data_IF_141402227114
#
_entry.id   IF_141402227114
#
_cell.length_a   1.000
_cell.length_b   1.000
_cell.length_c   1.000
_cell.angle_alpha   90.00
_cell.angle_beta   90.00
_cell.angle_gamma   90.00
#
_symmetry.space_group_name_H-M   'P 1'
#
loop_
_entity.id
_entity.type
_entity.pdbx_description
1 polymer ?
#
# COMPACT_ATOMS: atom_id res chain seq x y z
N UNK A 1 -5.88 -2.39 -2.94
CA UNK A 1 -6.61 -0.83 -3.57
C UNK A 1 -5.44 -0.58 -4.60
N UNK A 2 -4.84 -0.30 -4.59
CA UNK A 2 -3.95 -0.15 -5.96
C UNK A 2 -4.07 -0.70 -7.53
N UNK A 3 -3.93 -1.77 -7.40
CA UNK A 3 -4.93 -2.62 -8.61
C UNK A 3 -6.14 -2.06 -9.22
N UNK A 4 -7.01 -1.87 -8.00
CA UNK A 4 -8.25 -1.82 -8.15
C UNK A 4 -8.41 -0.03 -8.99
N UNK A 5 -7.67 0.95 -8.38
CA UNK A 5 -8.05 2.51 -8.77
C UNK A 5 -6.86 2.47 -10.14
N UNK A 6 -6.02 1.80 -10.65
CA UNK A 6 -5.52 2.02 -11.71
C UNK A 6 -6.70 0.87 -13.11
N UNK A 7 -7.55 0.11 -12.82
CA UNK A 7 -8.59 -0.32 -13.22
C UNK A 7 -9.55 0.90 -13.50
N UNK A 8 -10.34 1.09 -11.96
CA UNK A 8 -11.23 2.25 -11.98
C UNK A 8 -10.55 3.82 -13.20
N UNK A 9 -8.92 3.89 -13.27
CA UNK A 9 -8.81 4.99 -14.06
C UNK A 9 -8.66 4.75 -15.26
N UNK A 10 -9.03 3.28 -16.08
CA UNK A 10 -9.13 2.73 -17.44
C UNK A 10 -8.08 1.72 -17.94
N UNK A 11 -7.41 1.51 -16.89
CA UNK A 11 -6.23 0.69 -17.53
C UNK A 11 -6.59 -0.76 -17.31
N UNK A 12 -6.05 -1.70 -18.56
CA UNK A 12 -6.44 -3.08 -18.90
C UNK A 12 -5.88 -3.98 -17.43
N UNK A 13 -6.50 -5.30 -16.90
CA UNK A 13 -5.98 -5.82 -16.20
C UNK A 13 -4.12 -6.38 -16.05
N UNK A 14 -4.21 -6.27 -17.67
CA UNK A 14 -2.90 -6.82 -18.14
C UNK A 14 -1.43 -5.51 -17.82
N UNK A 15 -2.13 -4.04 -18.36
CA UNK A 15 -1.76 -2.96 -18.02
C UNK A 15 -1.19 -2.93 -17.04
N UNK A 16 -2.06 -2.95 -15.89
CA UNK A 16 -1.72 -2.39 -14.50
C UNK A 16 -1.01 -3.30 -13.77
N UNK A 17 -1.04 -4.65 -14.31
CA UNK A 17 -0.26 -5.75 -13.74
C UNK A 17 1.48 -5.34 -14.04
N UNK A 18 1.06 -4.99 -15.45
CA UNK A 18 2.69 -4.75 -15.63
C UNK A 18 3.16 -3.85 -15.35
N UNK A 19 2.65 -2.52 -15.49
CA UNK A 19 2.90 -1.52 -15.16
C UNK A 19 3.44 -1.62 -13.51
N UNK A 20 2.87 -2.34 -13.06
CA UNK A 20 3.24 -2.69 -10.95
C UNK A 20 4.19 -3.44 -10.58
N UNK A 21 4.62 -4.04 -11.62
CA UNK A 21 5.74 -5.68 -12.22
C UNK A 21 4.97 -6.57 -11.14
N UNK A 22 3.98 -6.76 -11.01
CA UNK A 22 3.05 -7.92 -10.85
C UNK A 22 2.69 -8.48 -12.14
N UNK A 23 2.79 -10.33 -11.47
CA UNK A 23 2.29 -11.39 -12.87
C UNK A 23 0.69 -10.80 -12.80
N UNK A 24 0.05 -11.39 -13.74
CA UNK A 24 -1.04 -11.27 -14.38
C UNK A 24 -2.17 -11.88 -13.46
N UNK A 25 -1.59 -13.34 -12.86
CA UNK A 25 -2.27 -13.90 -11.69
C UNK A 25 -2.15 -12.51 -10.42
N UNK A 26 -1.10 -12.57 -10.36
CA UNK A 26 -1.10 -11.74 -8.71
C UNK A 26 -1.69 -10.52 -8.96
N UNK A 27 -2.07 -9.94 -9.84
CA UNK A 27 -3.19 -8.70 -10.07
C UNK A 27 -4.34 -8.91 -10.22
N UNK A 28 -4.95 -10.23 -11.10
CA UNK A 28 -6.19 -10.87 -10.80
C UNK A 28 -6.63 -11.58 -9.18
N UNK A 29 -5.70 -11.52 -8.05
CA UNK A 29 -6.35 -12.14 -7.27
C UNK A 29 -6.29 -11.12 -6.31
N UNK A 30 -5.33 -9.80 -6.23
CA UNK A 30 -5.92 -8.66 -5.94
C UNK A 30 -6.94 -7.96 -6.40
N UNK A 31 -7.80 -8.50 -7.07
CA UNK A 31 -8.79 -7.41 -8.04
C UNK A 31 -10.28 -8.66 -7.50
N UNK A 32 -9.63 -9.80 -6.95
CA UNK A 32 -10.98 -10.72 -5.95
C UNK A 32 -10.85 -10.82 -4.98
N UNK A 33 -10.38 -10.15 -4.47
CA UNK A 33 -9.98 -9.72 -2.86
C UNK A 33 -9.32 -11.22 -2.31
N UNK A 34 -8.80 -12.17 -3.02
CA UNK A 34 -8.29 -12.71 -2.14
C UNK A 34 -6.76 -12.57 -1.44
N UNK A 35 -6.25 -11.31 -2.06
CA UNK A 35 -5.12 -10.56 -1.57
C UNK A 35 -5.33 -9.30 -1.35
N UNK A 36 -4.80 -9.07 -0.23
CA UNK A 36 -4.84 -8.00 0.54
C UNK A 36 -6.33 -7.14 1.14
N UNK A 37 -7.52 -7.60 1.13
CA UNK A 37 -8.79 -7.39 1.55
C UNK A 37 -9.09 -7.38 2.87
N UNK A 38 -8.04 -7.98 3.65
CA UNK A 38 -8.29 -7.98 5.15
C UNK A 38 -7.98 -6.38 5.73
N UNK A 39 -7.13 -6.18 4.94
CA UNK A 39 -6.67 -4.72 5.44
C UNK A 39 -7.74 -3.27 4.80
N UNK A 40 -8.00 -2.58 5.74
CA UNK A 40 -9.17 -1.49 5.51
C UNK A 40 -8.38 -0.01 4.98
N UNK A 41 -7.30 -0.67 3.66
CA UNK A 41 -6.65 0.83 3.30
C UNK A 41 -7.50 2.07 3.07
N UNK A 42 -8.64 2.19 2.45
CA UNK A 42 -10.05 3.28 2.48
C UNK A 42 -10.59 3.93 3.79
N UNK A 43 -10.32 3.14 4.90
CA UNK A 43 -10.68 4.13 6.18
C UNK A 43 -9.18 4.74 6.13
N UNK A 44 -8.57 5.05 5.52
CA UNK A 44 -6.71 5.85 5.93
C UNK A 44 -7.02 6.91 4.88
N UNK A 45 -7.41 7.90 4.86
CA UNK A 45 -7.85 9.11 3.79
C UNK A 45 -6.80 9.19 3.30
N UNK A 46 -5.86 9.89 3.76
CA UNK A 46 -4.42 10.04 4.09
C UNK A 46 -3.29 9.07 3.02
N UNK A 47 -4.10 8.07 3.46
CA UNK A 47 -3.02 7.08 2.84
C UNK A 47 -4.20 6.68 1.04
N UNK A 48 -5.12 6.60 1.29
CA UNK A 48 -5.94 6.10 0.10
C UNK A 48 -5.47 7.58 -1.21
N UNK A 49 -5.42 8.35 -0.81
CA UNK A 49 -4.88 9.82 -1.59
C UNK A 49 -3.59 9.06 -2.05
N UNK A 50 -2.47 8.84 -1.13
CA UNK A 50 -1.18 8.82 -1.55
C UNK A 50 -1.50 7.86 -2.91
N UNK A 51 -2.15 6.89 -2.46
CA UNK A 51 -2.67 5.65 -3.34
C UNK A 51 -3.28 6.03 -5.04
N UNK A 52 -3.62 7.33 -4.93
CA UNK A 52 -4.64 7.68 -5.92
C UNK A 52 -3.51 8.75 -6.53
N UNK A 53 -2.63 9.53 -6.54
CA UNK A 53 -1.71 10.47 -6.64
C UNK A 53 -0.59 9.18 -7.70
N UNK A 54 -0.24 8.45 -6.95
CA UNK A 54 0.86 7.32 -7.49
C UNK A 54 -0.16 6.21 -8.72
N UNK A 55 -1.60 6.07 -8.74
CA UNK A 55 -2.23 5.82 -9.38
C UNK A 55 -2.16 6.01 -10.88
N UNK A 56 -2.74 8.06 -10.91
CA UNK A 56 -2.43 8.67 -11.79
C UNK A 56 -1.07 8.90 -12.27
N UNK A 57 0.29 9.02 -11.35
CA UNK A 57 1.41 9.55 -11.96
C UNK A 57 1.80 7.78 -12.74
N UNK A 58 1.22 6.44 -12.40
CA UNK A 58 1.04 5.33 -13.29
C UNK A 58 0.71 5.59 -14.42
N UNK A 59 -0.74 5.86 -14.51
CA UNK A 59 -1.44 5.61 -15.30
C UNK A 59 -0.91 6.82 -16.31
N UNK A 60 -0.42 8.16 -16.06
CA UNK A 60 -0.21 9.30 -17.08
C UNK A 60 1.84 8.69 -17.23
N UNK A 61 2.24 8.04 -16.65
CA UNK A 61 3.76 7.56 -17.62
C UNK A 61 4.53 8.57 -16.95
N UNK A 62 4.16 9.26 -15.91
CA UNK A 62 5.01 10.03 -15.09
C UNK A 62 6.48 9.59 -14.14
N UNK A 63 6.52 8.16 -13.89
CA UNK A 63 7.29 7.49 -13.25
C UNK A 63 7.51 6.53 -13.62
N UNK A 64 8.73 5.44 -13.26
CA UNK A 64 9.55 5.01 -13.88
C UNK A 64 8.99 3.10 -12.83
N UNK A 65 9.71 2.12 -12.96
CA UNK A 65 9.58 1.14 -12.86
C UNK A 65 10.02 1.26 -11.41
N UNK A 66 11.25 1.40 -10.99
CA UNK A 66 11.61 2.03 -9.82
C UNK A 66 10.94 2.93 -9.08
N UNK A 67 10.48 3.71 -9.53
CA UNK A 67 10.06 4.92 -8.76
C UNK A 67 8.46 4.02 -8.20
N UNK A 68 7.62 3.53 -9.30
CA UNK A 68 6.91 2.40 -8.66
C UNK A 68 6.93 1.55 -7.02
N UNK A 69 7.70 1.40 -7.26
CA UNK A 69 8.45 0.15 -6.40
C UNK A 69 8.76 0.74 -5.01
N UNK A 70 9.66 2.32 -5.39
CA UNK A 70 10.10 3.63 -4.41
C UNK A 70 8.86 3.73 -3.49
N UNK A 71 7.75 4.48 -4.08
CA UNK A 71 6.37 5.07 -3.74
C UNK A 71 5.42 4.08 -3.10
N UNK A 72 5.52 2.67 -3.62
CA UNK A 72 5.07 1.80 -2.75
C UNK A 72 5.46 1.17 -1.33
N UNK A 73 6.78 1.59 -1.36
CA UNK A 73 7.40 0.96 -0.36
C UNK A 73 7.18 2.29 0.95
N UNK A 74 7.08 3.71 0.37
CA UNK A 74 7.12 4.68 1.20
C UNK A 74 5.86 4.86 1.27
N UNK A 75 4.44 4.23 0.77
CA UNK A 75 3.60 4.11 1.38
C UNK A 75 3.12 3.21 2.07
N UNK A 76 3.88 1.96 2.58
CA UNK A 76 3.64 0.59 3.49
C UNK A 76 4.07 1.10 4.58
N UNK A 77 5.70 1.85 4.18
CA UNK A 77 6.15 2.10 5.70
C UNK A 77 5.64 3.51 6.84
N UNK A 78 5.29 4.22 5.76
CA UNK A 78 4.24 5.12 6.08
C UNK A 78 3.01 5.02 7.44
N UNK A 79 2.20 3.81 6.77
CA UNK A 79 1.24 2.75 7.15
C UNK A 79 1.65 2.52 8.64
N UNK A 80 2.98 1.75 8.64
CA UNK A 80 3.87 1.05 9.93
C UNK A 80 3.86 2.28 10.73
N UNK A 81 4.59 3.38 10.16
CA UNK A 81 5.04 4.65 11.20
C UNK A 81 3.67 5.33 12.15
N UNK A 82 2.55 5.38 10.94
CA UNK A 82 1.54 5.48 12.34
C UNK A 82 0.67 5.04 12.52
N UNK A 83 1.50 3.57 13.03
CA UNK A 83 0.52 2.14 13.44
C UNK A 83 -0.73 1.95 12.70
N UNK A 84 -1.30 2.08 11.52
CA UNK A 84 -2.36 1.85 10.92
C UNK A 84 -2.38 0.38 10.84
N UNK A 85 -1.75 -0.55 10.94
CA UNK A 85 -1.62 -1.76 10.45
C UNK A 85 -1.39 -2.65 12.19
N UNK A 86 -1.78 -2.05 12.88
CA UNK A 86 -1.41 -2.76 14.46
C UNK A 86 -2.70 -3.39 14.90
N UNK A 87 -4.16 -2.93 14.34
CA UNK A 87 -5.55 -3.43 14.92
C UNK A 87 -4.90 -5.21 13.91
N UNK A 88 -4.74 -5.24 13.07
CA UNK A 88 -4.38 -5.89 11.91
C UNK A 88 -3.65 -7.03 12.09
N UNK A 89 -2.58 -6.49 13.20
CA UNK A 89 -1.20 -7.09 13.29
C UNK A 89 -1.59 -8.33 14.53
N UNK A 90 -2.47 -7.46 15.48
CA UNK A 90 -3.04 -8.02 17.08
C UNK A 90 -4.06 -9.23 16.63
N UNK A 91 -4.36 -9.13 15.86
CA UNK A 91 -5.21 -10.69 14.91
C UNK A 91 -4.30 -11.45 14.55
N UNK A 92 -3.60 -11.33 14.55
CA UNK A 92 -2.54 -12.25 13.75
C UNK A 92 -1.31 -12.40 15.29
N UNK A 93 -1.05 -11.56 15.96
CA UNK A 93 -0.30 -12.08 17.55
C UNK A 93 -1.18 -11.52 18.35
N UNK A 94 -1.82 -11.90 19.34
CA UNK A 94 -2.47 -11.75 20.25
C UNK A 94 -1.80 -11.76 21.58
N UNK A 95 -0.29 -11.23 21.17
CA UNK A 95 0.41 -10.99 22.35
C UNK A 95 1.04 -9.60 22.23
N UNK A 96 0.41 -8.65 20.86
CA UNK A 96 0.91 -7.02 20.41
C UNK A 96 -0.53 -6.66 21.12
N UNK A 97 -0.39 -5.98 21.79
CA UNK A 97 -0.85 -4.31 22.69
C UNK A 97 -1.09 -3.45 21.60
N UNK A 98 -2.23 -3.35 20.30
CA UNK A 98 -1.88 -1.76 19.67
C UNK A 98 -1.39 -0.51 20.15
N UNK A 99 -1.32 -0.41 21.20
CA UNK A 99 -1.18 0.86 22.26
C UNK A 99 -0.13 1.34 22.95
N UNK A 100 0.18 -0.13 23.36
CA UNK A 100 1.77 -0.13 24.15
C UNK A 100 2.96 -0.34 23.11
N UNK A 101 2.77 -1.18 21.84
CA UNK A 101 3.72 -1.48 20.66
C UNK A 101 3.84 -0.25 20.14
N UNK A 102 5.17 0.37 20.56
CA UNK A 102 6.06 1.05 19.32
C UNK A 102 7.05 1.09 18.45
N UNK A 103 6.89 -0.59 18.15
CA UNK A 103 8.47 -1.13 17.36
C UNK A 103 8.22 -0.10 16.38
N UNK A 104 7.12 -0.39 15.06
CA UNK A 104 6.93 0.21 13.90
C UNK A 104 7.32 1.84 13.73
N UNK A 105 6.60 2.66 15.05
CA UNK A 105 6.89 4.07 15.32
C UNK A 105 8.24 4.24 15.13
N UNK A 106 8.93 3.41 16.01
CA UNK A 106 10.59 3.30 16.55
C UNK A 106 11.37 3.42 15.02
N UNK A 107 10.95 2.57 14.35
CA UNK A 107 11.91 2.15 12.98
C UNK A 107 11.78 2.62 11.91
N UNK A 108 10.09 3.32 11.78
CA UNK A 108 9.38 4.10 10.16
C UNK A 108 9.54 5.47 10.61
N UNK A 109 9.10 6.06 11.91
CA UNK A 109 9.01 7.40 12.17
C UNK A 109 10.57 8.33 11.61
N UNK A 110 10.56 8.84 10.35
CA UNK A 110 11.91 9.49 10.47
C UNK A 110 12.69 10.17 11.61
N UNK A 111 13.74 10.00 11.42
CA UNK A 111 14.66 10.22 12.41
C UNK A 111 15.05 12.04 12.11
N UNK A 112 14.56 12.31 12.47
CA UNK A 112 15.05 13.98 12.92
C UNK A 112 16.38 13.92 12.76
N UNK A 113 17.05 14.85 11.75
CA UNK A 113 18.70 14.61 11.76
C UNK A 113 19.34 14.95 13.00
N UNK A 114 20.08 14.06 13.90
CA UNK A 114 21.02 14.98 14.54
C UNK A 114 22.18 15.34 13.93
#
# INVERSE_FOLDING_TARGET
RLIEKLVEMGLTRREAARRTGLSPSAASRYLLGERGAYINVAAHSDVDRAIDELAASIRDNRIDFSDVQIQIHKIAIYMLSRKYMCEDHARIDLKIDPKACLICPTLFSSPTKQ
#
